data_IF_922092667372
#
_entry.id   IF_922092667372
#
_cell.length_a   1.000
_cell.length_b   1.000
_cell.length_c   1.000
_cell.angle_alpha   90.00
_cell.angle_beta   90.00
_cell.angle_gamma   90.00
#
_symmetry.space_group_name_H-M   'P 1'
#
loop_
_entity.id
_entity.type
_entity.pdbx_description
1 polymer ?
#
# COMPACT_ATOMS: atom_id res chain seq x y z
N UNK A 1 18.55 -31.33 -2.16
CA UNK A 1 18.34 -30.00 -2.83
C UNK A 1 18.77 -29.08 -2.01
N UNK A 2 20.66 -28.63 -2.37
CA UNK A 2 21.06 -27.91 -1.84
C UNK A 2 20.65 -26.52 -1.91
N UNK A 3 19.92 -26.15 -1.18
CA UNK A 3 20.07 -24.49 -0.82
C UNK A 3 21.08 -23.86 -1.40
N UNK A 4 21.01 -22.97 -2.11
CA UNK A 4 21.89 -21.98 -3.15
C UNK A 4 22.61 -21.50 -1.84
N UNK A 5 23.96 -21.40 -1.30
CA UNK A 5 25.08 -20.70 -0.69
C UNK A 5 24.71 -19.39 -0.69
N UNK A 6 23.66 -18.85 -0.34
CA UNK A 6 23.58 -17.10 -0.38
C UNK A 6 24.91 -16.60 0.00
N UNK A 7 25.78 -15.74 -1.20
CA UNK A 7 26.58 -15.30 -1.28
C UNK A 7 26.43 -13.97 0.02
N UNK A 8 27.78 -14.14 0.76
CA UNK A 8 28.04 -13.21 2.28
C UNK A 8 28.85 -12.06 1.45
N UNK A 9 28.49 -11.84 0.33
CA UNK A 9 29.19 -10.53 -0.33
C UNK A 9 28.07 -9.64 -0.70
N UNK A 10 27.00 -9.76 -0.17
CA UNK A 10 25.92 -8.24 -0.46
C UNK A 10 26.40 -7.43 0.44
N UNK A 11 26.51 -6.18 -0.05
CA UNK A 11 27.42 -5.25 0.45
C UNK A 11 25.72 -4.54 1.09
N UNK A 12 24.89 -4.31 0.40
CA UNK A 12 23.68 -3.87 -0.45
C UNK A 12 22.49 -4.45 -0.05
N UNK A 13 21.18 -4.48 1.18
CA UNK A 13 20.08 -5.43 0.92
C UNK A 13 19.47 -4.36 0.60
N UNK A 14 18.59 -4.49 -0.67
CA UNK A 14 17.70 -3.86 -1.21
C UNK A 14 15.93 -4.32 -1.11
N UNK A 15 15.13 -4.01 -0.48
CA UNK A 15 13.39 -4.86 -0.42
C UNK A 15 12.53 -3.32 -0.35
N UNK A 16 12.23 -3.72 -1.74
CA UNK A 16 11.15 -2.92 -2.37
C UNK A 16 9.81 -2.94 -1.46
N UNK A 17 8.91 -1.78 -1.45
CA UNK A 17 7.83 -1.66 -0.77
C UNK A 17 6.73 -1.19 -1.72
N UNK A 18 6.29 -2.51 -1.73
CA UNK A 18 4.85 -1.78 -3.22
C UNK A 18 3.61 -0.89 -2.22
N UNK A 19 3.31 0.22 -2.79
CA UNK A 19 2.72 0.87 -2.33
C UNK A 19 1.01 0.84 -2.33
N UNK A 20 0.86 2.21 -3.37
CA UNK A 20 -0.91 1.86 -3.80
C UNK A 20 -0.87 1.28 -5.16
N UNK A 21 -0.05 1.19 -5.40
CA UNK A 21 -0.05 0.40 -7.44
C UNK A 21 -0.22 -1.26 -6.71
N UNK A 22 -1.42 -1.51 -6.04
CA UNK A 22 -1.32 -2.86 -5.57
C UNK A 22 -2.50 -3.36 -6.73
N UNK A 23 -2.71 -4.48 -7.06
CA UNK A 23 -3.85 -5.05 -7.62
C UNK A 23 -5.07 -5.16 -7.38
N UNK A 24 -5.30 -5.26 -5.96
CA UNK A 24 -6.69 -4.91 -4.78
C UNK A 24 -7.12 -3.37 -5.24
N UNK A 25 -6.08 -2.42 -5.30
CA UNK A 25 -6.75 -1.24 -5.32
C UNK A 25 -6.70 -0.78 -6.82
N UNK A 26 -6.15 -1.06 -7.92
CA UNK A 26 -6.70 -1.13 -9.03
C UNK A 26 -8.16 -1.82 -9.67
N UNK A 27 -8.31 -3.04 -8.86
CA UNK A 27 -9.28 -3.35 -9.19
C UNK A 27 -11.09 -2.36 -8.32
N UNK A 28 -10.65 -2.68 -7.06
CA UNK A 28 -11.54 -1.73 -6.75
C UNK A 28 -12.04 -0.06 -7.41
N UNK A 29 -10.46 0.57 -7.60
CA UNK A 29 -10.78 1.27 -8.57
C UNK A 29 -11.37 1.63 -9.55
N UNK A 30 -11.26 0.44 -10.45
CA UNK A 30 -11.97 0.31 -11.83
C UNK A 30 -13.32 -0.08 -11.33
N UNK A 31 -13.56 -1.01 -10.37
CA UNK A 31 -15.31 -1.05 -10.04
C UNK A 31 -16.01 0.26 -9.48
N UNK A 32 -15.34 1.38 -8.46
CA UNK A 32 -15.84 2.47 -8.34
C UNK A 32 -16.20 3.52 -9.48
N UNK A 33 -14.81 3.12 -10.53
CA UNK A 33 -15.16 4.04 -11.54
C UNK A 33 -16.10 3.75 -12.70
N UNK A 34 -16.07 2.25 -12.42
CA UNK A 34 -17.56 1.89 -13.91
C UNK A 34 -18.94 1.97 -12.97
N UNK A 35 -19.04 2.00 -11.55
CA UNK A 35 -19.99 2.53 -10.83
C UNK A 35 -20.35 3.61 -10.51
N UNK A 36 -19.61 4.77 -10.07
CA UNK A 36 -19.88 6.26 -10.20
C UNK A 36 -20.16 6.60 -11.62
N UNK A 37 -19.12 6.64 -12.28
CA UNK A 37 -19.51 6.95 -13.83
C UNK A 37 -20.87 6.35 -14.25
N UNK A 38 -21.17 5.74 -14.04
CA UNK A 38 -22.89 4.64 -14.79
C UNK A 38 -23.99 5.60 -14.11
N UNK A 39 -23.48 5.40 -12.59
CA UNK A 39 -24.76 6.53 -11.72
C UNK A 39 -24.80 7.77 -11.98
N UNK A 40 -23.74 8.19 -12.04
CA UNK A 40 -23.44 10.12 -12.94
C UNK A 40 -23.79 10.22 -13.98
N UNK A 41 -24.11 9.25 -15.36
CA UNK A 41 -24.35 9.21 -16.48
C UNK A 41 -26.09 8.87 -16.59
N UNK A 42 -26.29 8.14 -15.21
CA UNK A 42 -27.78 7.75 -15.44
C UNK A 42 -28.43 9.04 -14.65
N UNK A 43 -28.16 9.08 -13.82
CA UNK A 43 -28.76 10.79 -12.93
C UNK A 43 -28.73 12.26 -14.30
N UNK A 44 -27.81 12.48 -14.90
CA UNK A 44 -27.92 13.12 -15.65
C UNK A 44 -28.54 13.02 -17.02
N UNK A 45 -28.78 11.62 -17.71
CA UNK A 45 -29.61 11.35 -18.20
C UNK A 45 -31.33 11.41 -18.42
N UNK A 46 -31.48 11.10 -16.83
CA UNK A 46 -32.82 11.33 -16.09
C UNK A 46 -33.34 12.91 -15.83
N UNK A 47 -32.19 13.82 -15.62
CA UNK A 47 -32.58 14.91 -15.70
C UNK A 47 -32.33 16.15 -17.00
N UNK A 48 -31.46 15.43 -18.10
CA UNK A 48 -31.58 16.41 -19.14
C UNK A 48 -32.54 15.26 -20.72
N UNK A 49 -33.25 14.39 -20.14
CA UNK A 49 -34.63 13.17 -21.02
C UNK A 49 -33.14 12.65 -22.01
N UNK A 50 -31.84 12.68 -22.04
CA UNK A 50 -31.40 12.22 -23.01
C UNK A 50 -30.43 10.74 -22.67
N UNK A 51 -30.63 9.60 -23.18
CA UNK A 51 -29.88 8.64 -23.21
C UNK A 51 -28.55 8.80 -23.24
N UNK A 52 -27.50 8.38 -21.77
CA UNK A 52 -26.06 8.88 -21.98
C UNK A 52 -25.83 7.55 -22.06
N UNK A 53 -26.02 6.70 -21.40
CA UNK A 53 -25.89 4.92 -21.27
C UNK A 53 -25.63 4.34 -22.58
N UNK A 54 -25.11 3.62 -22.75
CA UNK A 54 -24.99 2.90 -24.37
C UNK A 54 -26.05 1.31 -23.57
N UNK A 55 -25.92 1.09 -22.63
CA UNK A 55 -26.46 -0.60 -21.53
C UNK A 55 -28.00 -0.37 -21.04
N UNK A 56 -28.61 1.56 -21.09
CA UNK A 56 -30.14 1.07 -20.34
C UNK A 56 -29.93 2.72 -20.75
N UNK A 57 -31.52 2.59 -21.41
CA UNK A 57 -32.38 3.77 -21.14
C UNK A 57 -32.67 4.07 -19.82
N UNK A 58 -32.07 5.69 -19.42
CA UNK A 58 -33.08 6.17 -17.81
C UNK A 58 -33.17 7.67 -18.33
N UNK A 59 -33.20 8.07 -19.79
CA UNK A 59 -34.44 8.85 -19.86
C UNK A 59 -35.31 9.44 -19.45
N UNK A 60 -35.86 7.85 -19.13
CA UNK A 60 -37.41 8.28 -19.13
C UNK A 60 -38.02 8.12 -17.37
N UNK A 61 -36.62 8.02 -16.58
CA UNK A 61 -36.83 8.16 -15.21
C UNK A 61 -37.12 9.26 -14.51
N UNK A 62 -37.76 9.19 -13.55
CA UNK A 62 -38.18 10.40 -12.75
C UNK A 62 -37.28 10.95 -11.86
N UNK A 63 -36.91 12.41 -12.28
CA UNK A 63 -35.15 12.94 -11.55
C UNK A 63 -35.48 13.08 -10.21
N UNK A 64 -37.44 13.45 -9.72
CA UNK A 64 -37.07 13.54 -7.98
C UNK A 64 -37.72 11.86 -7.79
N UNK A 65 -38.01 11.69 -6.66
CA UNK A 65 -36.09 11.14 -6.03
C UNK A 65 -35.73 10.60 -6.63
N UNK A 66 -35.38 9.50 -7.93
CA UNK A 66 -34.28 9.00 -8.26
C UNK A 66 -33.40 8.87 -8.60
N UNK A 67 -33.65 10.02 -9.64
CA UNK A 67 -32.36 10.77 -10.95
C UNK A 67 -31.33 11.30 -9.93
N UNK A 68 -31.74 11.92 -9.07
CA UNK A 68 -31.05 13.22 -7.83
C UNK A 68 -30.35 11.97 -7.14
N UNK A 69 -31.33 10.84 -6.35
CA UNK A 69 -30.31 9.85 -5.83
C UNK A 69 -29.01 9.23 -6.83
N UNK A 70 -29.55 8.63 -7.43
CA UNK A 70 -28.59 8.23 -8.47
C UNK A 70 -27.49 9.29 -9.41
N UNK A 71 -27.76 10.44 -9.24
CA UNK A 71 -26.86 11.92 -9.43
C UNK A 71 -25.93 11.89 -8.38
N UNK A 72 -26.28 11.62 -7.11
CA UNK A 72 -25.80 12.06 -5.64
C UNK A 72 -24.65 10.50 -5.60
N UNK A 73 -25.09 9.29 -5.86
CA UNK A 73 -24.58 8.41 -5.91
C UNK A 73 -23.04 8.34 -6.72
N UNK A 74 -23.70 8.76 -7.56
CA UNK A 74 -22.77 9.18 -8.47
C UNK A 74 -21.30 9.83 -8.66
N UNK A 75 -21.74 11.31 -7.86
CA UNK A 75 -21.00 11.91 -7.80
C UNK A 75 -20.12 11.02 -6.98
N UNK A 76 -20.45 11.25 -5.38
CA UNK A 76 -19.77 9.44 -4.83
C UNK A 76 -18.80 8.74 -5.25
N UNK A 77 -19.74 8.35 -5.75
CA UNK A 77 -18.80 6.66 -6.42
C UNK A 77 -17.67 7.22 -7.42
N UNK A 78 -17.74 8.38 -8.44
CA UNK A 78 -17.02 9.09 -9.28
C UNK A 78 -15.63 10.01 -8.27
N UNK A 79 -15.57 10.45 -7.13
CA UNK A 79 -15.06 11.08 -6.34
C UNK A 79 -14.48 9.99 -5.41
N UNK A 80 -14.80 8.80 -5.39
CA UNK A 80 -13.92 8.06 -4.70
C UNK A 80 -13.23 7.52 -5.46
N UNK A 81 -13.44 6.82 -6.76
CA UNK A 81 -12.41 6.27 -7.39
C UNK A 81 -11.66 7.07 -8.38
N UNK A 82 -11.82 8.94 -8.30
CA UNK A 82 -10.90 10.15 -8.74
C UNK A 82 -9.54 9.37 -7.59
N UNK A 83 -10.30 9.58 -6.18
CA UNK A 83 -9.08 9.53 -4.90
C UNK A 83 -8.30 8.17 -5.06
N UNK A 84 -8.91 6.90 -5.48
CA UNK A 84 -8.05 5.61 -5.81
C UNK A 84 -7.14 6.16 -6.57
N UNK A 85 -7.45 6.25 -8.05
CA UNK A 85 -6.51 6.48 -9.13
C UNK A 85 -5.77 7.49 -9.05
N UNK A 86 -6.02 8.91 -8.40
CA UNK A 86 -5.13 9.42 -7.92
C UNK A 86 -3.80 8.75 -6.80
N UNK A 87 -4.33 8.26 -6.14
CA UNK A 87 -3.45 7.84 -5.19
C UNK A 87 -2.38 6.22 -6.00
N UNK A 88 -3.49 5.56 -6.71
CA UNK A 88 -2.47 4.74 -7.30
C UNK A 88 -1.15 5.29 -8.53
N UNK A 89 -1.85 6.18 -9.11
CA UNK A 89 -1.18 6.79 -10.32
C UNK A 89 -0.01 7.27 -9.29
N UNK A 90 0.63 7.92 -8.61
CA UNK A 90 1.15 8.34 -7.53
C UNK A 90 2.09 7.59 -6.54
N UNK A 91 1.19 6.32 -6.49
CA UNK A 91 2.13 5.37 -5.57
C UNK A 91 2.25 5.84 -4.56
N UNK A 92 1.48 6.29 -3.68
CA UNK A 92 1.63 6.80 -2.70
C UNK A 92 1.71 5.62 -1.64
N UNK A 93 2.98 5.60 -0.26
CA UNK A 93 3.34 4.46 0.29
C UNK A 93 4.40 3.53 -0.47
N UNK A 94 4.22 3.82 -1.44
CA UNK A 94 5.53 2.99 -2.41
C UNK A 94 6.97 3.29 -2.26
N UNK A 95 7.86 2.89 -2.16
CA UNK A 95 9.20 2.85 -1.60
C UNK A 95 10.23 1.89 -1.62
N UNK A 96 11.11 1.88 -0.79
CA UNK A 96 12.07 0.66 -0.43
C UNK A 96 12.33 1.26 0.95
N UNK A 97 13.21 -0.27 1.57
CA UNK A 97 13.99 -0.29 2.80
C UNK A 97 15.61 -0.74 2.20
N UNK A 98 16.58 -0.08 2.32
CA UNK A 98 17.46 -0.36 1.54
C UNK A 98 18.78 -0.25 3.09
N UNK A 99 19.65 -1.35 3.27
CA UNK A 99 20.58 -1.91 4.39
C UNK A 99 21.74 -1.60 3.49
N UNK A 100 22.93 -0.69 3.83
CA UNK A 100 24.20 -0.13 3.04
C UNK A 100 25.08 -0.67 4.30
N UNK A 101 25.93 -1.52 3.92
CA UNK A 101 26.93 -1.59 4.88
C UNK A 101 28.33 -1.38 4.39
N UNK A 102 28.43 -0.49 3.08
CA UNK A 102 29.11 0.23 2.55
C UNK A 102 29.57 1.73 3.66
N UNK A 103 28.23 2.16 3.10
CA UNK A 103 27.88 3.82 3.83
C UNK A 103 27.57 3.56 5.63
N UNK A 104 27.05 2.31 6.17
CA UNK A 104 26.61 1.96 6.95
C UNK A 104 25.33 2.56 8.21
N UNK A 105 24.69 3.15 6.83
CA UNK A 105 22.96 3.61 7.00
C UNK A 105 21.94 2.42 6.44
N UNK A 106 21.18 2.27 7.47
CA UNK A 106 20.25 2.08 6.45
C UNK A 106 18.92 3.32 6.42
N UNK A 107 18.29 2.94 5.58
CA UNK A 107 17.41 4.33 4.61
C UNK A 107 16.25 3.85 4.40
N UNK A 108 15.23 4.49 5.18
CA UNK A 108 13.43 3.96 4.61
C UNK A 108 13.12 5.26 3.99
N UNK A 109 12.39 4.93 2.11
CA UNK A 109 12.08 6.10 1.44
C UNK A 109 10.78 5.34 1.44
N UNK A 110 9.75 6.62 1.12
CA UNK A 110 8.39 6.26 0.77
C UNK A 110 7.86 7.23 -0.10
N UNK A 111 7.16 7.27 -0.87
CA UNK A 111 6.52 8.02 -1.53
C UNK A 111 4.94 8.76 -0.47
N UNK A 112 4.92 10.18 -0.08
CA UNK A 112 3.96 10.61 0.36
C UNK A 112 2.70 10.80 -0.36
N UNK A 113 1.57 11.57 -0.34
CA UNK A 113 1.07 12.25 -0.71
C UNK A 113 1.65 13.87 -1.24
N UNK A 114 1.31 14.40 -2.40
CA UNK A 114 1.56 15.48 -3.28
C UNK A 114 1.95 16.77 -2.65
N UNK A 115 3.13 17.20 -2.45
CA UNK A 115 3.24 18.57 -1.62
C UNK A 115 4.79 18.87 -1.53
N UNK A 116 4.73 19.61 -0.34
CA UNK A 116 6.84 19.83 -0.41
C UNK A 116 7.81 18.58 0.33
N UNK A 117 6.96 17.53 1.15
CA UNK A 117 7.41 16.49 1.81
C UNK A 117 6.82 15.23 1.06
N UNK A 118 6.47 15.23 -0.06
CA UNK A 118 6.07 14.16 -1.16
C UNK A 118 6.86 12.79 -0.72
N UNK A 119 8.62 13.32 -0.81
CA UNK A 119 9.27 11.89 -0.28
C UNK A 119 9.86 12.17 1.17
N UNK A 120 9.25 11.21 1.73
CA UNK A 120 9.51 10.12 3.25
C UNK A 120 10.84 10.16 2.87
N UNK A 121 11.59 10.40 3.32
CA UNK A 121 13.09 9.67 3.83
C UNK A 121 13.95 9.78 4.91
N UNK A 122 13.92 8.39 5.64
CA UNK A 122 14.70 8.50 7.36
C UNK A 122 15.65 7.58 6.99
N UNK A 123 17.03 7.82 7.47
CA UNK A 123 18.11 7.55 7.26
C UNK A 123 18.54 7.21 9.16
N UNK A 124 19.28 6.26 9.35
CA UNK A 124 19.97 5.87 10.31
C UNK A 124 21.21 5.13 10.25
N UNK A 125 21.93 5.23 11.24
CA UNK A 125 23.44 4.48 11.54
C UNK A 125 23.01 2.96 11.74
N UNK A 126 23.66 1.95 11.02
CA UNK A 126 23.46 0.90 10.58
C UNK A 126 23.57 -0.31 12.01
N UNK A 127 24.61 0.99 13.13
CA UNK A 127 25.07 0.39 13.99
C UNK A 127 24.10 0.42 15.20
N UNK A 128 23.52 1.59 15.34
CA UNK A 128 22.40 1.51 15.99
C UNK A 128 21.25 0.61 15.96
N UNK A 129 20.69 -0.49 15.20
CA UNK A 129 20.08 -1.67 14.72
C UNK A 129 20.72 -2.57 16.36
N UNK A 130 19.54 -2.77 16.98
CA UNK A 130 19.84 -3.78 18.00
C UNK A 130 18.94 -5.02 17.53
N UNK A 131 18.36 -4.95 17.29
CA UNK A 131 17.33 -6.38 16.78
C UNK A 131 16.57 -6.00 15.46
N UNK A 132 16.08 -7.12 14.98
CA UNK A 132 14.63 -7.09 14.27
C UNK A 132 13.97 -7.59 14.68
N UNK A 133 12.98 -7.25 14.91
CA UNK A 133 11.48 -7.37 15.44
C UNK A 133 10.20 -7.77 14.83
N UNK A 134 9.80 -9.15 14.70
CA UNK A 134 8.71 -9.60 14.20
C UNK A 134 7.57 -9.57 15.32
N UNK A 135 6.36 -8.73 14.65
CA UNK A 135 5.27 -8.55 15.62
C UNK A 135 3.81 -9.58 14.83
N UNK A 136 3.81 -10.63 15.33
CA UNK A 136 2.91 -11.72 14.65
C UNK A 136 1.62 -12.05 15.96
N UNK A 137 0.17 -11.50 15.25
CA UNK A 137 -1.02 -11.90 16.05
C UNK A 137 -1.32 -12.23 15.40
N UNK A 138 -2.06 -13.97 16.08
CA UNK A 138 -3.21 -14.06 15.38
C UNK A 138 -4.91 -14.06 16.06
N UNK A 139 -5.72 -14.07 14.99
CA UNK A 139 -6.82 -14.13 15.28
C UNK A 139 -7.75 -13.00 14.17
N UNK A 140 -8.69 -12.77 14.64
CA UNK A 140 -9.66 -11.93 13.91
C UNK A 140 -9.42 -10.81 13.21
N UNK A 141 -8.33 -10.20 13.81
CA UNK A 141 -7.13 -8.96 13.81
C UNK A 141 -5.45 -9.43 13.09
N UNK A 142 -5.47 -10.51 12.58
CA UNK A 142 -4.53 -10.89 11.92
C UNK A 142 -3.60 -9.63 11.71
N UNK A 143 -2.17 -9.37 12.75
CA UNK A 143 -1.15 -8.58 12.28
C UNK A 143 0.06 -9.44 12.48
N UNK A 144 1.38 -9.34 11.18
CA UNK A 144 2.36 -9.62 11.25
C UNK A 144 3.12 -8.98 10.11
N UNK A 145 3.84 -7.95 11.20
CA UNK A 145 4.86 -7.19 10.96
C UNK A 145 6.21 -7.15 11.19
N UNK A 146 7.02 -6.92 10.39
CA UNK A 146 8.57 -6.12 10.53
C UNK A 146 9.01 -5.11 11.10
N UNK A 147 10.00 -5.03 12.21
CA UNK A 147 10.55 -3.84 12.90
C UNK A 147 11.97 -3.91 13.07
N UNK A 148 12.46 -2.40 12.50
CA UNK A 148 13.80 -2.52 13.16
C UNK A 148 13.87 -1.91 14.72
N UNK A 149 14.13 -2.73 15.65
CA UNK A 149 14.51 -2.11 16.54
C UNK A 149 15.90 -1.21 16.45
N UNK A 150 15.67 0.37 17.08
CA UNK A 150 16.98 1.43 17.15
C UNK A 150 17.19 1.49 18.57
N UNK A 151 18.26 1.35 19.15
CA UNK A 151 18.63 2.08 20.05
C UNK A 151 17.85 3.48 21.02
N UNK A 152 17.46 3.14 22.00
CA UNK A 152 16.51 3.70 22.78
C UNK A 152 15.20 3.29 22.16
N UNK A 153 14.84 1.84 22.11
CA UNK A 153 13.61 1.38 21.86
C UNK A 153 12.85 2.12 20.98
N UNK A 154 13.45 2.56 19.71
CA UNK A 154 12.78 3.09 19.03
C UNK A 154 12.20 2.15 17.61
N UNK A 155 10.98 1.55 17.58
CA UNK A 155 10.71 0.48 16.51
C UNK A 155 10.06 1.42 15.10
N UNK A 156 10.74 0.88 14.60
CA UNK A 156 10.84 1.50 12.47
C UNK A 156 10.20 0.09 11.95
N UNK A 157 8.70 -0.02 11.64
CA UNK A 157 7.79 -0.72 10.83
C UNK A 157 8.63 -0.78 9.24
N UNK A 158 9.19 -2.13 9.13
CA UNK A 158 9.60 -2.34 7.77
C UNK A 158 8.51 -2.73 6.69
N UNK A 159 7.68 -3.93 7.05
CA UNK A 159 6.44 -4.33 6.13
C UNK A 159 5.62 -3.19 5.69
N UNK A 160 5.28 -3.37 4.62
CA UNK A 160 4.12 -2.56 4.27
C UNK A 160 2.91 -2.91 4.97
N UNK A 161 1.89 -1.62 4.72
CA UNK A 161 0.31 -1.61 5.05
C UNK A 161 -0.14 -2.16 3.99
N UNK A 162 -1.15 -3.20 4.82
CA UNK A 162 -1.87 -4.17 4.11
C UNK A 162 -2.33 -5.40 4.85
N UNK A 163 -2.95 -6.27 3.47
CA UNK A 163 -2.76 -7.87 4.10
C UNK A 163 -1.45 -8.43 4.73
N UNK A 164 -1.72 -8.76 5.77
CA UNK A 164 -0.69 -9.63 6.80
C UNK A 164 -0.21 -10.61 5.26
N UNK A 165 1.37 -10.42 5.43
CA UNK A 165 2.07 -11.74 4.37
C UNK A 165 1.71 -12.80 5.23
N UNK A 166 2.13 -13.91 3.86
CA UNK A 166 1.79 -15.62 5.57
C UNK A 166 3.17 -15.44 6.08
N UNK A 167 3.10 -16.34 7.24
CA UNK A 167 3.78 -16.13 8.24
C UNK A 167 5.56 -16.86 8.45
N UNK A 168 5.18 -17.58 7.30
CA UNK A 168 6.34 -18.36 6.54
C UNK A 168 7.56 -16.84 5.73
N UNK A 169 6.64 -16.15 5.23
CA UNK A 169 7.69 -15.42 4.36
C UNK A 169 7.78 -14.06 5.31
N UNK A 170 7.21 -13.77 6.29
CA UNK A 170 7.43 -13.19 7.21
C UNK A 170 8.55 -13.67 8.17
N UNK A 171 8.66 -14.62 8.75
CA UNK A 171 10.24 -15.55 9.27
C UNK A 171 11.24 -15.22 8.12
N UNK A 172 10.79 -15.70 6.84
CA UNK A 172 12.27 -15.61 5.84
C UNK A 172 13.12 -14.26 5.90
N UNK A 173 11.73 -13.52 5.32
CA UNK A 173 12.12 -12.02 5.45
C UNK A 173 12.77 -11.49 6.83
N UNK A 174 12.29 -11.79 7.98
CA UNK A 174 13.07 -11.50 9.39
C UNK A 174 14.45 -11.79 9.44
N UNK A 175 14.48 -13.16 8.93
CA UNK A 175 15.53 -14.24 9.55
C UNK A 175 17.04 -14.13 8.12
N UNK A 176 16.24 -13.85 7.02
CA UNK A 176 17.62 -12.88 5.69
C UNK A 176 17.48 -11.61 6.41
N UNK A 177 16.98 -10.83 6.96
CA UNK A 177 17.77 -9.20 7.64
C UNK A 177 18.39 -9.27 8.56
N UNK A 178 18.08 -10.22 9.70
CA UNK A 178 18.59 -10.18 10.59
C UNK A 178 19.79 -11.00 10.51
N UNK A 179 20.04 -11.98 9.63
CA UNK A 179 21.27 -12.42 9.46
C UNK A 179 22.28 -12.02 8.23
N UNK A 180 21.65 -10.86 7.93
CA UNK A 180 22.19 -9.81 6.89
C UNK A 180 22.87 -8.78 7.60
N UNK A 181 22.06 -8.03 8.92
CA UNK A 181 22.50 -6.79 9.84
C UNK A 181 23.81 -8.10 10.97
N UNK A 182 23.84 -9.16 11.53
CA UNK A 182 24.06 -9.70 12.09
C UNK A 182 23.25 -9.54 13.99
N UNK A 183 22.43 -9.21 13.82
CA UNK A 183 21.51 -9.03 15.41
C UNK A 183 20.76 -10.03 14.95
N UNK A 184 19.86 -9.87 16.61
CA UNK A 184 19.51 -11.02 16.79
C UNK A 184 17.74 -10.96 16.23
N UNK A 185 16.94 -11.77 15.88
CA UNK A 185 15.90 -11.57 15.39
C UNK A 185 14.60 -11.90 16.51
N UNK A 186 13.97 -11.01 17.10
CA UNK A 186 12.91 -11.38 18.38
C UNK A 186 11.30 -11.50 18.02
N UNK A 187 10.81 -11.86 19.00
CA UNK A 187 9.56 -11.87 18.65
C UNK A 187 8.37 -12.81 17.68
N UNK A 188 9.73 -13.81 17.48
CA UNK A 188 8.79 -15.24 17.66
C UNK A 188 8.73 -16.33 18.56
#
# INVERSE_FOLDING_TARGET
MNAPAMTSDRLVLREEVLGSRRFSNIWWGTVAAIGGIGFLLAGLSSYLRVNLLIVSDTSQLVFIPQGIALLFYGIAGSALSLYLWFTIILDIGGGYNEFNKETGKVTIFRWGFPGKNRRIEVSYPLADIQAIRADIKEGLNTKRKLYIQLKQRREIPLTRVGRPISLSELENQGAELARFLGVPLEGL
#
